data_IF_851710274505
#
_entry.id   IF_851710274505
#
_cell.length_a   1.000
_cell.length_b   1.000
_cell.length_c   1.000
_cell.angle_alpha   90.00
_cell.angle_beta   90.00
_cell.angle_gamma   90.00
#
_symmetry.space_group_name_H-M   'P 1'
#
loop_
_entity.id
_entity.type
_entity.pdbx_description
1 polymer ?
#
# COMPACT_ATOMS: atom_id res chain seq x y z
N UNK A 1 -31.30 -0.99 -1.28
CA UNK A 1 -29.52 -1.29 -1.00
C UNK A 1 -28.86 0.13 -0.92
N UNK A 2 -28.45 1.32 -0.51
CA UNK A 2 -27.73 2.25 -1.33
C UNK A 2 -26.32 1.62 -1.50
N UNK A 3 -26.23 0.58 -3.09
CA UNK A 3 -24.76 0.33 -3.00
C UNK A 3 -23.30 1.66 -3.60
N UNK A 4 -23.50 3.18 -3.85
CA UNK A 4 -22.88 3.59 -3.21
C UNK A 4 -22.30 3.84 -1.43
N UNK A 5 -23.28 4.04 -1.13
CA UNK A 5 -22.75 3.85 0.15
C UNK A 5 -21.80 2.90 0.70
N UNK A 6 -22.37 1.49 0.24
CA UNK A 6 -21.52 0.46 0.37
C UNK A 6 -19.80 0.29 -0.03
N UNK A 7 -19.70 0.40 -1.21
CA UNK A 7 -18.75 0.86 -1.80
C UNK A 7 -17.93 2.04 -1.68
N UNK A 8 -18.27 2.65 -1.09
CA UNK A 8 -17.78 4.13 -0.36
C UNK A 8 -17.17 3.67 0.88
N UNK A 9 -17.83 3.00 2.05
CA UNK A 9 -17.61 2.31 2.99
C UNK A 9 -16.37 1.50 2.67
N UNK A 10 -16.55 0.06 1.81
CA UNK A 10 -15.37 -0.67 1.69
C UNK A 10 -14.41 -0.53 1.27
N UNK A 11 -14.33 0.94 0.04
CA UNK A 11 -13.08 1.50 0.07
C UNK A 11 -12.29 1.98 1.11
N UNK A 12 -13.10 2.96 1.96
CA UNK A 12 -12.13 3.68 3.04
C UNK A 12 -11.63 2.63 3.81
N UNK A 13 -12.34 1.59 4.33
CA UNK A 13 -12.35 0.27 4.79
C UNK A 13 -10.80 -0.56 4.73
N UNK A 14 -10.77 -0.58 3.26
CA UNK A 14 -9.82 -1.03 2.64
C UNK A 14 -8.63 0.12 2.69
N UNK A 15 -8.77 0.81 2.47
CA UNK A 15 -7.58 1.95 2.11
C UNK A 15 -6.81 2.47 3.59
N UNK A 16 -7.63 2.01 4.66
CA UNK A 16 -7.27 2.22 6.32
C UNK A 16 -6.79 0.96 6.67
N UNK A 17 -6.91 -0.18 6.36
CA UNK A 17 -6.27 -1.07 6.61
C UNK A 17 -5.06 -1.62 5.68
N UNK A 18 -5.03 -1.28 4.09
CA UNK A 18 -3.42 -0.43 3.52
C UNK A 18 -2.42 0.09 4.39
N UNK A 19 -2.89 1.22 5.05
CA UNK A 19 -2.76 2.24 6.07
C UNK A 19 -2.05 1.81 7.28
N UNK A 20 -2.84 0.91 7.82
CA UNK A 20 -2.53 0.28 9.06
C UNK A 20 -1.35 -1.01 8.94
N UNK A 21 -1.67 -1.85 7.86
CA UNK A 21 -0.55 -2.83 7.31
C UNK A 21 0.67 -2.37 7.23
N UNK A 22 0.78 -1.21 6.32
CA UNK A 22 2.19 -0.54 5.58
C UNK A 22 2.90 -0.10 7.39
N UNK A 23 1.89 0.77 7.79
CA UNK A 23 2.50 1.14 9.25
C UNK A 23 3.12 0.32 10.51
N UNK A 24 3.04 -1.26 10.18
CA UNK A 24 3.04 -2.37 10.84
C UNK A 24 4.51 -3.03 10.19
N UNK A 25 4.52 -3.13 8.89
CA UNK A 25 6.17 -3.03 7.88
C UNK A 25 6.99 -2.21 8.50
N UNK A 26 6.32 -0.92 8.45
CA UNK A 26 7.26 -0.10 8.63
C UNK A 26 8.24 0.37 10.05
N UNK A 27 7.01 -0.40 11.19
CA UNK A 27 7.80 -0.65 12.11
C UNK A 27 8.19 -1.59 12.64
N UNK A 28 8.23 -3.24 12.31
CA UNK A 28 8.92 -4.46 11.85
C UNK A 28 10.15 -4.13 10.81
N UNK A 29 10.34 -3.44 10.08
CA UNK A 29 11.49 -3.13 9.72
C UNK A 29 12.28 -2.78 10.40
N UNK A 30 13.30 -3.49 11.15
CA UNK A 30 13.91 -2.97 11.46
C UNK A 30 15.17 -3.25 11.87
N UNK A 31 16.67 -2.85 12.65
CA UNK A 31 18.19 -3.77 12.42
C UNK A 31 17.61 -5.00 13.59
N UNK A 32 18.32 -6.06 13.29
CA UNK A 32 18.08 -7.41 14.54
C UNK A 32 16.61 -8.03 14.08
N UNK A 33 16.08 -7.59 12.63
CA UNK A 33 15.42 -8.52 12.82
C UNK A 33 16.02 -10.26 12.37
N UNK A 34 15.16 -11.31 12.79
CA UNK A 34 15.59 -12.10 12.60
C UNK A 34 13.88 -13.16 13.38
N UNK A 35 14.06 -14.67 13.08
CA UNK A 35 13.65 -16.01 13.34
C UNK A 35 11.51 -15.63 12.94
N UNK A 36 11.06 -15.43 14.00
CA UNK A 36 9.04 -15.13 14.25
C UNK A 36 9.38 -13.54 13.37
N UNK A 37 9.43 -12.47 14.19
CA UNK A 37 9.51 -11.32 13.83
C UNK A 37 9.75 -11.42 11.92
N UNK A 38 10.69 -11.76 11.38
CA UNK A 38 10.90 -12.18 9.81
C UNK A 38 9.81 -12.90 9.65
N UNK A 39 8.90 -13.70 9.71
CA UNK A 39 7.79 -14.33 9.40
C UNK A 39 6.82 -13.63 9.25
N UNK A 40 6.33 -12.87 10.47
CA UNK A 40 5.43 -11.97 10.38
C UNK A 40 5.27 -10.52 9.32
N UNK A 41 6.63 -9.91 9.42
CA UNK A 41 6.65 -9.10 8.49
C UNK A 41 6.67 -9.71 6.92
N UNK A 42 6.80 -10.73 6.85
CA UNK A 42 6.53 -11.37 5.23
C UNK A 42 5.10 -11.79 5.29
N UNK A 43 3.99 -12.26 6.14
CA UNK A 43 2.84 -12.09 6.16
C UNK A 43 2.32 -10.67 5.89
N UNK A 44 2.73 -9.69 6.62
CA UNK A 44 2.14 -8.33 6.37
C UNK A 44 2.39 -8.04 5.12
N UNK A 45 3.77 -8.12 4.54
CA UNK A 45 3.74 -7.61 3.10
C UNK A 45 3.01 -8.46 2.48
N UNK A 46 2.58 -10.05 2.41
CA UNK A 46 1.90 -10.82 1.45
C UNK A 46 0.13 -10.16 1.58
N UNK A 47 0.14 -9.36 2.94
CA UNK A 47 -1.43 -8.75 3.38
C UNK A 47 -1.33 -7.78 2.72
N UNK A 48 -0.34 -6.83 2.96
CA UNK A 48 -0.39 -5.42 2.18
C UNK A 48 -0.51 -5.86 1.15
N UNK A 49 -0.30 -6.65 -0.30
CA UNK A 49 -0.12 -6.75 -1.61
C UNK A 49 -1.76 -7.02 -1.83
N UNK A 50 -2.54 -7.98 -0.91
CA UNK A 50 -3.68 -8.56 -0.97
C UNK A 50 -4.49 -7.51 -1.07
N UNK A 51 -4.57 -6.66 0.37
CA UNK A 51 -5.17 -4.96 0.67
C UNK A 51 -5.15 -4.18 -0.78
N UNK A 52 -4.12 -3.73 -1.13
CA UNK A 52 -3.92 -2.99 -2.21
C UNK A 52 -4.57 -3.21 -3.49
N UNK A 53 -4.54 -5.03 -4.14
CA UNK A 53 -5.59 -5.54 -4.88
C UNK A 53 -6.83 -5.10 -4.59
N UNK A 54 -7.35 -4.92 -3.44
CA UNK A 54 -8.28 -4.76 -3.70
C UNK A 54 -8.80 -3.25 -3.26
N UNK A 55 -8.33 -2.22 -2.36
CA UNK A 55 -7.92 -0.94 -2.76
C UNK A 55 -8.23 -0.54 -4.32
N UNK A 56 -7.43 -0.85 -5.47
CA UNK A 56 -7.94 -0.66 -6.54
C UNK A 56 -9.01 -0.97 -7.09
N UNK A 57 -9.43 -2.75 -6.52
CA UNK A 57 -11.07 -2.93 -7.56
C UNK A 57 -11.94 -2.68 -7.15
N UNK A 58 -12.15 -1.92 -5.74
CA UNK A 58 -12.86 -1.59 -5.34
C UNK A 58 -13.48 0.14 -5.52
N UNK A 59 -12.04 0.56 -6.07
CA UNK A 59 -11.95 1.72 -6.42
C UNK A 59 -12.45 2.02 -7.91
N UNK A 60 -12.04 0.96 -8.88
CA UNK A 60 -12.68 1.06 -10.76
C UNK A 60 -14.01 0.78 -10.15
N UNK A 61 -14.71 0.04 -9.27
CA UNK A 61 -15.82 -0.43 -9.09
C UNK A 61 -17.10 0.83 -8.95
N UNK A 62 -15.90 2.02 -8.23
CA UNK A 62 -16.51 3.25 -7.55
C UNK A 62 -16.74 4.44 -8.78
N UNK A 63 -15.72 3.48 -9.45
CA UNK A 63 -15.50 5.05 -10.48
C UNK A 63 -17.16 5.19 -11.49
N UNK A 64 -17.41 3.63 -11.55
CA UNK A 64 -19.00 3.05 -12.66
C UNK A 64 -19.59 3.23 -11.45
N UNK A 65 -20.03 2.95 -10.23
CA UNK A 65 -21.39 2.97 -9.61
C UNK A 65 -21.30 3.61 -8.56
N UNK A 66 -20.27 4.49 -8.29
CA UNK A 66 -20.34 5.24 -7.13
C UNK A 66 -21.34 6.68 -7.24
N UNK A 67 -22.12 6.75 -8.25
CA UNK A 67 -23.03 7.57 -8.16
C UNK A 67 -22.41 9.30 -8.53
N UNK A 68 -21.45 9.57 -9.17
CA UNK A 68 -20.44 10.39 -9.91
C UNK A 68 -20.30 9.99 -11.35
N UNK A 69 -20.50 10.89 -11.83
CA UNK A 69 -20.60 10.44 -14.00
C UNK A 69 -18.89 9.95 -13.57
N UNK A 70 -18.74 9.08 -14.19
CA UNK A 70 -17.47 8.38 -15.00
C UNK A 70 -16.90 9.02 -15.25
N UNK A 71 -16.89 10.04 -16.24
CA UNK A 71 -16.08 11.29 -17.02
C UNK A 71 -15.66 12.32 -16.40
N UNK A 72 -16.23 12.53 -15.04
CA UNK A 72 -15.47 13.31 -14.28
C UNK A 72 -14.56 12.75 -13.32
N UNK A 73 -14.43 11.31 -13.05
CA UNK A 73 -12.60 10.56 -12.78
C UNK A 73 -11.68 10.89 -13.85
N UNK A 74 -12.08 10.47 -15.24
CA UNK A 74 -11.59 10.16 -16.05
C UNK A 74 -10.73 11.42 -16.97
N UNK A 75 -11.33 12.72 -16.62
CA UNK A 75 -11.03 13.70 -17.16
C UNK A 75 -10.04 14.64 -16.04
N UNK A 76 -10.35 14.59 -14.63
CA UNK A 76 -10.05 14.93 -13.48
C UNK A 76 -8.25 14.96 -12.90
N UNK A 77 -7.61 15.75 -13.64
CA UNK A 77 -6.27 15.17 -13.03
C UNK A 77 -5.91 15.13 -11.39
N UNK A 78 -6.48 15.38 -10.89
CA UNK A 78 -6.24 15.00 -9.28
C UNK A 78 -6.61 13.16 -9.18
N UNK A 79 -7.64 12.85 -10.03
CA UNK A 79 -7.88 11.32 -9.88
C UNK A 79 -6.85 10.83 -10.53
N UNK A 80 -5.92 11.04 -11.57
CA UNK A 80 -5.09 10.72 -11.84
C UNK A 80 -3.89 10.67 -11.25
N UNK A 81 -3.44 11.43 -10.84
CA UNK A 81 -2.29 11.75 -10.04
C UNK A 81 -2.68 11.21 -8.32
N UNK A 82 -3.72 10.76 -7.81
CA UNK A 82 -4.15 9.37 -7.10
C UNK A 82 -3.63 8.24 -7.35
N UNK A 83 -4.16 8.19 -8.96
CA UNK A 83 -3.73 7.04 -9.83
C UNK A 83 -1.76 6.72 -9.76
N UNK A 84 -1.41 7.55 -10.38
CA UNK A 84 -0.39 7.41 -10.39
C UNK A 84 0.87 7.18 -8.76
N UNK A 85 -0.03 8.05 -8.15
CA UNK A 85 0.94 7.49 -6.44
C UNK A 85 0.68 6.70 -6.03
N UNK A 86 -0.83 5.54 -6.30
CA UNK A 86 -0.95 4.33 -6.19
C UNK A 86 -0.02 3.19 -6.95
N UNK A 87 0.28 3.45 -7.95
CA UNK A 87 1.08 3.29 -9.40
C UNK A 87 2.70 2.78 -8.53
N UNK A 88 3.00 4.11 -8.28
CA UNK A 88 4.72 4.50 -7.41
C UNK A 88 4.45 3.65 -5.86
N UNK A 89 3.41 3.44 -5.63
CA UNK A 89 3.67 2.57 -4.02
C UNK A 89 3.86 1.02 -4.52
N UNK A 90 2.84 1.24 -5.58
CA UNK A 90 3.45 -0.46 -5.79
C UNK A 90 4.73 -0.77 -6.29
N UNK A 91 5.23 -0.22 -7.36
CA UNK A 91 6.37 -0.37 -7.72
C UNK A 91 7.15 0.08 -6.92
N UNK A 92 7.65 0.56 -5.33
CA UNK A 92 8.24 0.44 -4.12
C UNK A 92 8.17 -0.59 -3.24
N UNK A 93 7.26 -0.92 -3.34
CA UNK A 93 6.93 -2.27 -2.87
C UNK A 93 7.94 -3.44 -3.41
N UNK A 94 8.16 -3.76 -4.58
CA UNK A 94 8.44 -4.68 -5.40
C UNK A 94 9.91 -5.17 -4.67
N UNK A 95 10.83 -4.13 -4.49
CA UNK A 95 12.35 -4.36 -4.08
C UNK A 95 12.08 -4.49 -2.46
N UNK A 96 11.11 -4.27 -1.40
CA UNK A 96 11.23 -4.74 0.18
C UNK A 96 10.40 -6.29 0.10
N UNK A 97 9.40 -6.29 -0.94
CA UNK A 97 8.90 -8.02 -0.96
C UNK A 97 9.88 -8.85 -1.78
N UNK A 98 10.72 -8.47 -2.46
CA UNK A 98 11.75 -9.87 -2.85
C UNK A 98 12.41 -9.76 -1.85
N UNK A 99 13.71 -8.88 -0.90
CA UNK A 99 14.19 -8.72 -0.16
C UNK A 99 13.73 -9.62 0.52
N UNK A 100 12.57 -9.37 1.68
CA UNK A 100 11.41 -10.21 2.54
C UNK A 100 11.70 -11.79 1.95
N UNK A 101 11.25 -12.15 1.14
CA UNK A 101 11.00 -13.68 0.37
C UNK A 101 12.46 -14.53 0.58
N UNK A 102 13.81 -13.05 -0.12
CA UNK A 102 14.90 -13.55 -0.16
C UNK A 102 15.53 -14.32 1.29
N UNK A 103 15.08 -13.56 2.66
CA UNK A 103 15.38 -13.31 3.84
C UNK A 103 14.61 -14.73 4.34
N UNK A 104 13.23 -14.95 3.94
CA UNK A 104 12.56 -16.19 4.84
C UNK A 104 13.07 -17.26 4.67
N UNK A 105 13.56 -17.29 2.79
CA UNK A 105 14.50 -18.61 2.30
C UNK A 105 15.59 -18.51 3.15
N UNK A 106 16.36 -17.39 2.69
CA UNK A 106 17.82 -17.87 4.00
C UNK A 106 17.59 -18.36 4.80
N UNK A 107 16.61 -17.65 5.96
CA UNK A 107 16.26 -18.17 7.34
C UNK A 107 16.22 -19.82 7.35
N UNK A 108 15.65 -20.09 6.64
CA UNK A 108 15.18 -21.50 6.57
C UNK A 108 14.49 -22.12 7.73
N UNK A 109 13.97 -21.45 8.97
CA UNK A 109 13.30 -21.84 9.72
C UNK A 109 14.04 -21.82 11.07
N UNK A 110 15.87 -21.41 11.03
CA UNK A 110 16.94 -21.36 12.23
C UNK A 110 17.09 -20.16 12.87
N UNK A 111 16.67 -20.05 13.94
CA UNK A 111 16.44 -19.05 14.60
C UNK A 111 17.61 -18.06 14.90
N UNK A 112 18.23 -18.83 14.95
CA UNK A 112 20.13 -17.69 14.52
C UNK A 112 19.97 -16.93 13.41
N UNK A 113 19.26 -17.27 12.37
CA UNK A 113 19.40 -15.94 11.49
C UNK A 113 19.31 -15.03 11.25
N UNK A 114 20.28 -13.71 10.96
CA UNK A 114 19.97 -12.26 11.53
C UNK A 114 19.94 -11.92 10.14
N UNK A 115 18.75 -11.37 9.73
CA UNK A 115 18.85 -10.13 8.33
C UNK A 115 20.11 -9.11 8.36
N UNK A 116 20.81 -8.77 7.53
CA UNK A 116 22.12 -8.49 7.72
C UNK A 116 21.25 -6.56 7.76
N UNK A 117 22.30 -6.07 8.34
CA UNK A 117 22.02 -4.53 8.41
C UNK A 117 22.18 -3.71 7.61
N UNK A 118 22.75 -3.78 6.02
CA UNK A 118 22.99 -3.55 5.20
C UNK A 118 21.51 -3.72 4.28
N UNK A 119 20.95 -5.12 3.97
CA UNK A 119 19.64 -4.99 3.61
C UNK A 119 18.22 -4.57 3.74
N UNK A 120 18.48 -4.56 5.76
CA UNK A 120 17.07 -3.83 6.02
C UNK A 120 17.26 -2.34 5.74
N UNK A 121 18.36 -1.45 5.90
CA UNK A 121 18.78 -0.13 5.26
C UNK A 121 18.38 0.13 3.84
N UNK A 122 18.43 -0.72 2.81
CA UNK A 122 18.06 -0.64 1.70
C UNK A 122 16.81 -0.54 1.28
N UNK A 123 16.25 -1.91 2.24
CA UNK A 123 14.34 -1.91 2.32
C UNK A 123 13.97 -0.67 2.67
N UNK A 124 14.30 -0.28 3.56
CA UNK A 124 13.87 0.74 4.68
C UNK A 124 14.08 2.09 3.70
N UNK A 125 14.57 2.45 2.75
CA UNK A 125 14.83 3.69 2.09
C UNK A 125 13.80 3.64 1.25
N UNK A 126 13.25 2.13 0.73
CA UNK A 126 12.22 2.12 -0.08
C UNK A 126 10.51 2.56 0.43
N UNK A 127 10.94 1.94 1.61
CA UNK A 127 9.50 2.10 2.73
C UNK A 127 9.27 3.46 3.42
N UNK A 128 10.49 4.11 3.04
CA UNK A 128 10.73 5.78 3.48
C UNK A 128 9.74 6.55 2.43
N UNK A 129 10.04 6.03 1.10
CA UNK A 129 9.98 6.74 0.02
C UNK A 129 8.45 6.48 -0.11
N UNK A 130 7.63 5.20 0.22
CA UNK A 130 6.31 4.87 -0.01
C UNK A 130 5.92 5.76 0.89
N UNK A 131 6.21 6.12 2.01
CA UNK A 131 5.38 6.89 3.27
C UNK A 131 5.41 8.20 2.48
N UNK A 132 6.69 8.67 1.98
CA UNK A 132 6.72 9.87 1.56
C UNK A 132 5.08 9.71 0.42
N UNK A 133 5.17 8.95 -0.69
CA UNK A 133 4.32 9.05 -1.61
C UNK A 133 2.62 8.52 -1.28
N UNK A 134 2.48 7.69 0.00
CA UNK A 134 1.15 7.33 0.50
C UNK A 134 0.27 8.87 1.03
N UNK A 135 1.27 9.92 1.33
CA UNK A 135 0.76 10.89 1.59
C UNK A 135 0.13 11.92 0.34
N UNK A 136 0.93 11.50 -0.58
CA UNK A 136 0.25 12.05 -1.89
C UNK A 136 -1.52 11.85 -2.20
N UNK A 137 -2.09 10.40 -1.56
CA UNK A 137 -2.88 9.74 -1.95
C UNK A 137 -4.18 10.42 -1.21
N UNK A 138 -4.41 10.62 0.04
CA UNK A 138 -5.04 11.04 0.37
C UNK A 138 -5.24 12.87 -0.06
N UNK A 139 -4.20 13.61 -0.49
CA UNK A 139 -4.01 14.49 -0.79
C UNK A 139 -4.84 15.23 -2.35
N UNK A 140 -4.44 14.22 -2.86
CA UNK A 140 -5.15 14.07 -4.26
C UNK A 140 -7.02 13.50 -4.16
N UNK A 141 -6.85 12.78 -3.16
CA UNK A 141 -8.42 12.81 -3.14
C UNK A 141 -9.28 13.71 -2.76
N UNK A 142 -9.01 14.46 -1.65
CA UNK A 142 -9.31 15.50 -1.06
C UNK A 142 -9.39 16.78 -2.05
N UNK A 143 -8.51 17.06 -2.82
CA UNK A 143 -8.20 17.72 -3.89
C UNK A 143 -9.62 17.83 -4.88
N UNK A 144 -9.43 16.33 -5.61
CA UNK A 144 -10.75 16.06 -6.65
C UNK A 144 -11.71 16.05 -5.42
N UNK A 145 -12.32 15.96 -4.52
CA UNK A 145 -13.62 15.91 -3.52
C UNK A 145 -13.82 17.51 -3.56
N UNK A 146 -13.11 18.46 -3.84
CA UNK A 146 -13.26 19.71 -3.94
C UNK A 146 -13.36 20.41 -5.21
N UNK A 147 -13.37 19.44 -6.40
CA UNK A 147 -13.25 19.85 -7.28
C UNK A 147 -12.23 20.81 -8.12
N UNK A 148 -10.91 20.30 -7.67
CA UNK A 148 -9.55 20.72 -8.42
C UNK A 148 -9.47 19.65 -9.15
N UNK A 149 -8.34 20.15 -10.25
CA UNK A 149 -8.28 19.38 -11.21
C UNK A 149 -9.06 18.76 -12.36
N UNK A 150 -10.31 18.92 -12.45
CA UNK A 150 -11.11 19.03 -13.41
C UNK A 150 -11.15 20.11 -14.03
#
# INVERSE_FOLDING_TARGET
MDWNLILACAHHLAVFTLVAVFAAEFALLRPGLSGERLGQLAKLDAVYGVIAVVVIAVGVVRVWFGGIDPMYYLTNHAFWGKMAAFLIMGLLTIQPTIAIRRWVKAGGGAADYVVPANEIGTSRRFIHMQAGVLLLIPLFAAAMARGYGS
#
